data_IF_831449821272
#
_entry.id   IF_831449821272
#
_cell.length_a   1.000
_cell.length_b   1.000
_cell.length_c   1.000
_cell.angle_alpha   90.00
_cell.angle_beta   90.00
_cell.angle_gamma   90.00
#
_symmetry.space_group_name_H-M   'P 1'
#
loop_
_entity.id
_entity.type
_entity.pdbx_description
1 polymer ?
#
# COMPACT_ATOMS: atom_id res chain seq x y z
N UNK A 1 21.15 -10.75 -30.98
CA UNK A 1 21.17 -9.65 -31.45
C UNK A 1 19.66 -9.07 -30.85
N UNK A 2 19.53 -8.54 -29.31
CA UNK A 2 18.50 -8.78 -29.16
C UNK A 2 17.89 -7.23 -28.42
N UNK A 3 17.87 -6.16 -29.67
CA UNK A 3 17.94 -4.94 -28.96
C UNK A 3 16.60 -4.37 -27.75
N UNK A 4 16.30 -5.36 -26.60
CA UNK A 4 15.95 -4.63 -25.70
C UNK A 4 15.91 -3.16 -25.33
N UNK A 5 14.63 -2.39 -25.78
CA UNK A 5 13.92 -1.30 -25.49
C UNK A 5 13.67 -1.16 -23.77
N UNK A 6 14.52 -1.37 -22.86
CA UNK A 6 14.01 -0.98 -21.83
C UNK A 6 12.94 0.19 -21.23
N UNK A 7 11.72 0.22 -21.64
CA UNK A 7 11.02 1.32 -21.28
C UNK A 7 11.14 1.70 -19.79
N UNK A 8 12.57 2.47 -19.33
CA UNK A 8 12.12 2.23 -17.61
C UNK A 8 11.55 3.43 -17.52
N UNK A 9 10.14 2.56 -16.95
CA UNK A 9 8.87 3.55 -16.06
C UNK A 9 9.52 3.65 -14.91
N UNK A 10 10.39 5.01 -14.70
CA UNK A 10 10.64 5.75 -13.45
C UNK A 10 8.99 6.35 -13.14
N UNK A 11 8.62 5.47 -12.02
CA UNK A 11 7.36 6.16 -11.63
C UNK A 11 8.05 7.19 -10.69
N UNK A 12 7.63 8.03 -10.74
CA UNK A 12 7.58 9.36 -9.43
C UNK A 12 6.75 9.25 -8.78
N UNK A 13 6.54 9.25 -7.69
CA UNK A 13 5.72 9.64 -6.30
C UNK A 13 4.79 10.91 -7.18
N UNK A 14 3.28 9.85 -6.97
CA UNK A 14 2.11 11.18 -7.41
C UNK A 14 2.34 12.22 -6.75
N UNK A 15 2.32 13.56 -7.32
CA UNK A 15 2.01 14.80 -6.53
C UNK A 15 1.20 14.71 -5.81
N UNK A 16 1.30 15.61 -4.61
CA UNK A 16 0.11 15.75 -3.48
C UNK A 16 -1.00 16.03 -4.02
N UNK A 17 -1.42 16.52 -4.75
CA UNK A 17 -2.40 16.94 -5.52
C UNK A 17 -3.41 15.59 -6.38
N UNK A 18 -2.25 14.71 -6.30
CA UNK A 18 -2.67 13.64 -7.35
C UNK A 18 -2.66 12.39 -6.14
N UNK A 19 -2.54 12.15 -4.60
CA UNK A 19 -2.65 11.14 -4.07
C UNK A 19 -4.13 10.88 -4.12
N UNK A 20 -4.67 9.34 -4.18
CA UNK A 20 -5.72 8.76 -3.66
C UNK A 20 -5.96 8.53 -2.47
N UNK A 21 -6.89 8.64 -1.97
CA UNK A 21 -7.17 7.78 -0.90
C UNK A 21 -7.41 6.07 -1.16
N UNK A 22 -8.34 6.11 -2.27
CA UNK A 22 -8.71 4.70 -2.13
C UNK A 22 -7.60 4.00 -3.32
N UNK A 23 -6.89 4.33 -3.88
CA UNK A 23 -5.51 3.89 -4.46
C UNK A 23 -4.39 3.82 -3.90
N UNK A 24 -3.76 4.87 -3.29
CA UNK A 24 -2.80 4.66 -2.97
C UNK A 24 -2.75 5.03 -1.21
N UNK A 25 -3.27 5.33 -0.55
CA UNK A 25 -3.41 5.24 0.94
C UNK A 25 -3.76 4.15 1.15
N UNK A 26 -4.87 3.51 0.59
CA UNK A 26 -5.20 2.05 1.54
C UNK A 26 -4.46 1.00 1.65
N UNK A 27 -3.59 0.91 -0.08
CA UNK A 27 -2.79 -0.32 -0.48
C UNK A 27 -1.16 0.47 1.01
N UNK A 28 -1.02 1.36 1.17
CA UNK A 28 0.09 1.16 2.52
C UNK A 28 -0.59 1.22 3.48
N UNK A 29 -1.87 1.48 3.88
CA UNK A 29 -1.84 0.76 5.00
C UNK A 29 -2.39 -0.62 5.07
N UNK A 30 -2.27 -1.19 4.38
CA UNK A 30 -2.71 -2.85 3.93
C UNK A 30 -1.30 -3.37 3.94
N UNK A 31 -0.27 -2.88 2.91
CA UNK A 31 1.08 -3.35 2.92
C UNK A 31 1.80 -3.06 4.51
N UNK A 32 1.91 -1.62 5.16
CA UNK A 32 2.10 -1.57 6.59
C UNK A 32 1.66 -2.76 8.00
N UNK A 33 0.04 -3.91 7.08
CA UNK A 33 -0.33 -4.21 8.23
C UNK A 33 -1.35 -3.99 9.23
N UNK A 34 -1.44 -2.58 9.08
CA UNK A 34 -2.40 -2.03 9.49
C UNK A 34 -3.93 -1.97 10.09
N UNK A 35 -4.37 -2.76 8.70
CA UNK A 35 -5.96 -2.88 8.75
C UNK A 35 -5.78 -4.73 8.70
N UNK A 36 -4.97 -5.38 8.88
CA UNK A 36 -4.91 -6.67 9.45
C UNK A 36 -6.08 -7.13 10.63
N UNK A 37 -6.27 -8.34 10.37
CA UNK A 37 -7.15 -8.96 11.74
C UNK A 37 -6.46 -9.09 12.95
N UNK A 38 -5.20 -9.17 12.84
CA UNK A 38 -4.31 -8.97 14.10
C UNK A 38 -4.32 -7.11 15.21
N UNK A 39 -4.52 -6.37 13.84
CA UNK A 39 -4.54 -5.16 14.18
C UNK A 39 -5.11 -3.82 14.39
N UNK A 40 -6.03 -3.02 13.63
CA UNK A 40 -6.47 -2.05 13.45
C UNK A 40 -7.89 -2.71 12.40
N UNK A 41 -7.82 -3.78 11.72
CA UNK A 41 -8.63 -4.66 10.78
C UNK A 41 -9.48 -5.68 11.84
N UNK A 42 -9.21 -5.62 13.64
CA UNK A 42 -9.68 -6.44 14.03
C UNK A 42 -11.19 -6.40 14.50
N UNK A 43 -11.76 -7.20 14.44
CA UNK A 43 -13.52 -7.12 14.93
C UNK A 43 -14.13 -5.37 15.69
N UNK A 44 -12.86 -5.53 16.65
CA UNK A 44 -13.33 -4.60 17.53
C UNK A 44 -12.05 -3.67 17.92
N UNK A 45 -11.31 -3.24 16.68
CA UNK A 45 -10.36 -2.63 16.56
C UNK A 45 -8.85 -2.72 17.87
N UNK A 46 -7.81 -2.45 17.86
CA UNK A 46 -7.03 -1.99 19.13
C UNK A 46 -6.86 -0.48 18.99
N UNK A 47 -6.58 -0.15 20.42
CA UNK A 47 -5.78 0.73 20.75
C UNK A 47 -7.16 2.35 20.28
N UNK A 48 -8.57 1.77 20.65
CA UNK A 48 -9.50 2.79 20.62
C UNK A 48 -9.57 3.37 19.23
N UNK A 49 -9.26 2.53 18.41
CA UNK A 49 -9.02 2.83 16.48
C UNK A 49 -9.32 1.68 15.85
N UNK A 50 -10.25 1.81 14.98
CA UNK A 50 -10.50 0.39 13.68
C UNK A 50 -10.69 0.74 12.70
N UNK A 51 -10.24 -0.14 11.75
CA UNK A 51 -10.47 0.22 10.36
C UNK A 51 -11.32 -1.39 9.53
N UNK A 52 -11.10 -1.08 8.29
CA UNK A 52 -12.22 -2.30 7.90
C UNK A 52 -10.80 -3.60 7.84
N UNK A 53 -11.81 -4.29 7.37
CA UNK A 53 -10.54 -5.84 7.52
C UNK A 53 -10.12 -5.54 6.38
N UNK A 54 -8.75 -5.80 6.31
CA UNK A 54 -7.97 -5.55 4.72
C UNK A 54 -8.60 -4.34 3.84
N UNK A 55 -9.16 -3.46 4.18
CA UNK A 55 -9.36 -2.14 3.69
C UNK A 55 -11.16 -2.25 3.01
N UNK A 56 -11.83 -3.61 3.51
CA UNK A 56 -12.92 -3.62 2.13
C UNK A 56 -13.75 -2.82 2.39
N UNK A 57 -13.95 -1.55 3.03
CA UNK A 57 -14.78 -0.69 3.24
C UNK A 57 -13.52 0.83 3.45
N UNK A 58 -13.11 0.95 2.15
CA UNK A 58 -12.01 2.34 1.86
C UNK A 58 -13.10 3.48 2.88
N UNK A 59 -14.45 4.12 2.37
CA UNK A 59 -15.07 5.11 2.44
C UNK A 59 -15.24 5.10 4.56
N UNK A 60 -15.35 4.12 4.82
CA UNK A 60 -15.05 3.57 6.58
C UNK A 60 -13.69 4.03 7.28
N UNK A 61 -13.25 3.68 6.63
CA UNK A 61 -11.64 3.79 6.94
C UNK A 61 -11.03 4.85 6.88
N UNK A 62 -11.59 5.73 5.59
CA UNK A 62 -11.53 7.43 5.55
C UNK A 62 -11.89 7.70 6.66
N UNK A 63 -12.94 7.94 6.78
CA UNK A 63 -13.78 8.06 8.00
C UNK A 63 -13.23 8.36 9.52
N UNK A 64 -12.88 7.25 9.54
CA UNK A 64 -11.94 6.52 10.92
C UNK A 64 -10.65 7.57 11.04
N UNK A 65 -10.21 7.50 10.14
CA UNK A 65 -8.92 8.30 9.98
C UNK A 65 -9.26 9.87 10.32
N UNK A 66 -10.12 10.62 9.54
CA UNK A 66 -10.31 12.12 9.91
C UNK A 66 -11.45 12.38 10.78
N UNK A 67 -12.02 11.40 11.09
CA UNK A 67 -12.69 11.52 13.01
C UNK A 67 -11.80 12.25 13.69
N UNK A 68 -10.26 12.29 13.73
CA UNK A 68 -9.74 13.23 14.73
C UNK A 68 -8.57 13.56 13.92
N UNK A 69 -8.67 15.20 14.63
CA UNK A 69 -7.47 15.51 14.14
C UNK A 69 -6.14 15.28 14.96
N UNK A 70 -6.10 14.41 15.52
CA UNK A 70 -5.04 13.56 15.91
C UNK A 70 -4.51 12.60 15.46
N UNK A 71 -5.87 11.83 14.36
CA UNK A 71 -5.06 10.72 13.53
C UNK A 71 -4.52 11.57 12.36
N UNK A 72 -5.37 12.42 11.79
CA UNK A 72 -5.00 12.92 10.40
C UNK A 72 -5.34 14.33 10.63
N UNK A 73 -4.22 15.00 9.98
CA UNK A 73 -4.41 16.61 10.61
C UNK A 73 -3.69 17.65 9.62
N UNK A 74 -4.46 17.82 8.40
CA UNK A 74 -4.60 18.48 7.28
C UNK A 74 -3.28 19.58 7.15
N UNK A 75 -4.00 20.57 8.81
CA UNK A 75 -3.13 21.40 8.95
C UNK A 75 -1.71 21.13 9.29
N UNK A 76 -1.34 20.12 9.94
CA UNK A 76 -0.24 19.87 10.34
C UNK A 76 0.45 18.16 10.42
N UNK A 77 0.63 17.86 9.49
CA UNK A 77 0.77 16.53 8.44
C UNK A 77 1.75 15.55 9.51
N UNK A 78 2.70 16.22 9.85
CA UNK A 78 3.98 15.15 10.67
C UNK A 78 3.48 15.66 12.19
N UNK A 79 2.64 16.24 12.49
CA UNK A 79 2.53 16.08 13.87
C UNK A 79 0.98 14.53 13.96
N UNK A 80 0.43 14.19 12.73
CA UNK A 80 -0.90 13.13 12.40
C UNK A 80 -0.29 11.78 13.41
N UNK A 81 -0.98 11.03 14.15
CA UNK A 81 -0.80 9.98 14.13
C UNK A 81 -0.44 8.81 13.15
N UNK A 82 -0.80 9.09 12.32
CA UNK A 82 -0.95 8.15 11.04
C UNK A 82 0.15 8.04 10.40
N UNK A 83 1.36 9.21 10.81
CA UNK A 83 2.89 9.02 10.18
C UNK A 83 3.42 8.57 11.46
N UNK A 84 3.05 9.50 13.10
CA UNK A 84 3.96 8.87 13.76
C UNK A 84 4.12 8.09 14.46
N UNK A 85 3.05 7.05 14.58
CA UNK A 85 2.77 5.93 14.88
C UNK A 85 3.92 5.12 14.24
N UNK A 86 3.23 4.40 13.27
CA UNK A 86 4.00 3.21 12.22
C UNK A 86 5.68 3.75 11.96
N UNK A 87 5.95 4.73 12.58
CA UNK A 87 7.62 5.64 12.08
C UNK A 87 8.31 5.18 13.61
N UNK A 88 7.52 5.11 14.73
CA UNK A 88 8.30 4.91 16.08
C UNK A 88 8.36 5.98 16.50
N UNK A 89 7.94 7.21 15.91
CA UNK A 89 8.06 8.93 16.17
C UNK A 89 6.83 9.01 17.62
N UNK A 90 5.83 7.85 17.67
CA UNK A 90 5.35 8.06 19.02
C UNK A 90 5.24 6.74 19.36
N UNK A 91 4.76 6.25 20.27
CA UNK A 91 4.50 5.33 20.87
C UNK A 91 3.44 4.31 20.49
N UNK A 92 4.41 3.05 19.39
CA UNK A 92 2.81 2.31 18.61
C UNK A 92 3.29 0.89 19.65
N UNK A 93 2.33 -0.21 19.76
CA UNK A 93 2.09 -1.49 20.13
C UNK A 93 2.53 -2.57 19.00
N UNK A 94 1.89 -2.04 18.05
CA UNK A 94 1.86 -2.33 16.91
C UNK A 94 3.62 -2.69 16.09
N UNK A 95 4.60 -1.63 17.03
CA UNK A 95 5.64 -1.80 16.15
C UNK A 95 6.01 -0.59 14.93
N UNK A 96 7.33 -0.59 14.65
CA UNK A 96 7.33 0.01 13.82
C UNK A 96 6.83 -1.26 12.34
N UNK A 97 6.42 -0.17 11.15
CA UNK A 97 5.84 -0.69 9.90
C UNK A 97 6.58 0.07 8.89
N UNK A 98 7.10 1.14 8.92
CA UNK A 98 7.59 1.64 7.80
C UNK A 98 8.71 3.42 8.48
N UNK A 99 9.41 3.42 6.95
CA UNK A 99 10.81 4.33 7.64
C UNK A 99 10.08 5.68 7.66
N UNK A 100 10.72 6.77 8.49
CA UNK A 100 10.33 8.25 8.31
C UNK A 100 10.86 8.58 6.50
N UNK A 101 9.99 9.24 5.46
CA UNK A 101 10.70 9.04 4.09
C UNK A 101 10.60 8.37 3.46
N UNK A 102 10.35 6.97 3.74
CA UNK A 102 9.53 5.47 2.90
C UNK A 102 8.63 6.07 1.90
N UNK A 103 8.56 5.55 0.77
CA UNK A 103 7.48 5.64 -0.27
C UNK A 103 5.94 5.48 0.71
N UNK A 104 5.99 4.53 1.83
CA UNK A 104 4.59 4.22 2.60
C UNK A 104 4.33 6.16 3.12
N UNK A 105 5.75 6.39 3.76
CA UNK A 105 5.61 8.04 4.47
C UNK A 105 5.54 9.03 4.01
N UNK A 106 5.81 9.16 2.63
CA UNK A 106 5.45 9.84 1.74
C UNK A 106 4.31 10.24 1.28
N UNK A 107 3.81 8.94 1.04
CA UNK A 107 2.23 9.24 -0.05
C UNK A 107 1.22 9.58 1.44
N UNK A 108 1.35 8.99 2.62
CA UNK A 108 0.64 9.33 3.80
C UNK A 108 0.38 10.44 3.96
N UNK A 109 1.95 11.56 3.62
CA UNK A 109 2.02 12.98 4.06
C UNK A 109 1.25 13.39 3.29
N UNK A 110 1.87 13.36 1.65
CA UNK A 110 1.12 13.72 0.58
C UNK A 110 -0.35 14.24 0.29
N UNK A 111 -1.08 12.84 1.48
CA UNK A 111 -2.28 12.86 1.40
C UNK A 111 -2.51 13.90 2.66
N UNK A 112 -1.90 13.78 3.43
CA UNK A 112 -2.34 14.80 4.71
C UNK A 112 -1.95 16.40 4.08
N UNK A 113 -1.32 16.62 2.96
CA UNK A 113 -0.99 18.00 2.81
C UNK A 113 -2.02 18.34 1.99
N UNK A 114 -2.22 17.76 1.23
CA UNK A 114 -3.35 17.27 0.11
C UNK A 114 -5.19 17.71 0.81
N UNK A 115 -5.09 18.07 2.20
CA UNK A 115 -6.14 17.91 2.66
C UNK A 115 -7.16 17.08 3.73
N UNK A 116 -6.44 15.39 3.15
CA UNK A 116 -6.80 14.12 3.72
C UNK A 116 -8.23 14.00 2.88
N UNK A 117 -7.99 14.49 1.53
CA UNK A 117 -9.35 13.94 0.98
C UNK A 117 -10.08 12.76 0.99
N UNK A 118 -11.09 12.84 0.64
CA UNK A 118 -12.04 11.32 0.55
C UNK A 118 -12.50 11.20 -1.48
N UNK A 119 -11.72 10.80 -2.14
CA UNK A 119 -12.23 9.81 -2.93
C UNK A 119 -12.60 9.12 -3.42
N UNK A 120 -13.46 7.80 -2.58
CA UNK A 120 -13.58 6.84 -2.72
C UNK A 120 -14.96 6.88 -3.28
N UNK A 121 -15.80 7.50 -3.73
CA UNK A 121 -17.25 7.44 -4.23
C UNK A 121 -16.71 8.41 -5.75
N UNK A 122 -15.52 8.57 -6.35
CA UNK A 122 -14.97 8.99 -7.77
C UNK A 122 -14.08 8.43 -8.22
N UNK A 123 -13.03 7.83 -7.60
CA UNK A 123 -11.80 7.16 -7.82
C UNK A 123 -11.97 5.90 -8.72
N UNK A 124 -11.54 5.76 -9.81
CA UNK A 124 -12.40 4.60 -10.55
C UNK A 124 -11.66 3.35 -10.02
N UNK A 125 -12.48 2.49 -9.77
CA UNK A 125 -12.27 0.85 -8.93
C UNK A 125 -10.95 0.11 -9.76
N UNK A 126 -10.51 -0.65 -9.09
CA UNK A 126 -9.87 -1.71 -9.15
C UNK A 126 -10.28 -2.79 -10.35
N UNK A 127 -10.53 -3.20 -11.41
CA UNK A 127 -10.98 -4.37 -12.20
C UNK A 127 -10.01 -5.43 -12.01
N UNK A 128 -9.09 -5.76 -12.13
CA UNK A 128 -8.02 -6.39 -12.71
C UNK A 128 -6.89 -6.47 -12.12
N UNK A 129 -6.56 -7.68 -11.95
CA UNK A 129 -4.61 -7.64 -11.31
C UNK A 129 -4.00 -9.09 -12.27
N UNK A 130 -2.82 -8.75 -12.61
CA UNK A 130 -2.32 -9.55 -13.38
C UNK A 130 -1.22 -9.83 -12.93
N UNK A 131 -0.50 -10.91 -13.02
CA UNK A 131 0.61 -11.34 -12.33
C UNK A 131 1.24 -12.01 -13.30
N UNK A 132 2.72 -11.96 -13.62
CA UNK A 132 3.74 -12.37 -14.39
C UNK A 132 4.87 -12.31 -13.97
N UNK A 133 5.29 -13.75 -14.05
CA UNK A 133 4.99 -14.50 -15.08
C UNK A 133 3.82 -15.30 -14.69
N UNK A 134 2.76 -15.94 -15.23
CA UNK A 134 1.62 -16.75 -14.82
C UNK A 134 2.56 -17.86 -14.78
N UNK A 135 3.34 -18.32 -15.52
CA UNK A 135 3.86 -19.99 -14.89
C UNK A 135 5.85 -19.72 -15.37
N UNK A 136 6.37 -20.46 -14.08
CA UNK A 136 8.23 -20.50 -14.81
C UNK A 136 9.01 -21.81 -14.31
N UNK A 137 9.42 -22.68 -15.61
CA UNK A 137 9.90 -23.48 -14.70
C UNK A 137 11.46 -22.94 -14.24
N UNK A 138 11.83 -23.15 -12.97
CA UNK A 138 13.04 -22.10 -12.65
C UNK A 138 14.73 -23.52 -13.00
N UNK A 139 15.39 -23.41 -13.56
CA UNK A 139 16.64 -24.43 -13.81
C UNK A 139 18.17 -23.93 -13.55
N UNK A 140 18.75 -24.59 -13.06
CA UNK A 140 20.36 -23.86 -12.47
C UNK A 140 20.90 -23.33 -13.71
N UNK A 141 21.66 -22.39 -13.80
CA UNK A 141 21.67 -21.84 -12.35
C UNK A 141 20.65 -20.87 -12.10
N UNK A 142 20.24 -20.65 -12.62
CA UNK A 142 19.09 -19.39 -12.48
C UNK A 142 17.76 -20.31 -11.62
N UNK A 143 17.82 -19.50 -10.26
CA UNK A 143 16.75 -19.87 -9.16
C UNK A 143 15.65 -19.48 -8.78
N UNK A 144 16.43 -17.50 -9.08
CA UNK A 144 15.36 -16.50 -8.78
C UNK A 144 14.51 -15.87 -10.22
N UNK A 145 13.18 -15.45 -8.97
CA UNK A 145 12.73 -15.35 -10.16
C UNK A 145 11.92 -13.61 -9.54
N UNK A 146 11.39 -12.34 -10.44
CA UNK A 146 10.86 -11.31 -10.17
C UNK A 146 9.48 -11.56 -10.73
N UNK A 147 8.50 -11.26 -9.81
CA UNK A 147 7.12 -11.49 -9.78
C UNK A 147 6.98 -9.94 -10.23
N UNK A 148 5.96 -9.31 -11.14
CA UNK A 148 5.14 -8.40 -11.73
C UNK A 148 3.72 -8.34 -11.67
N UNK A 149 3.62 -8.04 -10.79
CA UNK A 149 1.98 -7.39 -10.56
C UNK A 149 1.10 -6.44 -10.92
N UNK A 150 0.85 -6.18 -12.13
CA UNK A 150 -0.33 -4.58 -12.87
C UNK A 150 -1.45 -4.60 -12.41
N UNK A 151 -2.50 -3.32 -12.29
CA UNK A 151 -3.70 -3.34 -11.76
C UNK A 151 -4.21 -2.66 -13.15
N UNK A 152 -5.36 -3.24 -13.16
CA UNK A 152 -6.07 -2.47 -14.32
C UNK A 152 -7.60 -2.07 -13.68
N UNK A 153 -7.62 -0.58 -13.91
CA UNK A 153 -8.45 -0.05 -13.15
C UNK A 153 -10.07 0.86 -14.36
N UNK A 154 -11.05 0.98 -13.54
CA UNK A 154 -12.24 0.84 -14.63
C UNK A 154 -11.78 2.16 -15.94
N UNK A 155 -11.19 3.10 -15.35
CA UNK A 155 -10.73 4.22 -16.56
C UNK A 155 -9.97 3.78 -17.30
N UNK A 156 -9.65 2.48 -17.45
CA UNK A 156 -8.37 1.78 -18.59
C UNK A 156 -6.62 2.35 -17.96
N UNK A 157 -6.93 2.84 -16.62
CA UNK A 157 -5.72 3.14 -16.25
C UNK A 157 -4.64 1.82 -15.94
N UNK A 158 -3.79 1.22 -16.30
CA UNK A 158 -2.78 0.59 -15.77
C UNK A 158 -1.81 0.94 -14.81
N UNK A 159 -1.38 0.84 -13.50
CA UNK A 159 -0.39 0.72 -12.97
C UNK A 159 0.68 -0.43 -12.25
N UNK A 160 1.46 -0.46 -12.53
CA UNK A 160 2.36 -1.55 -11.79
C UNK A 160 2.28 -1.49 -10.41
N UNK A 161 2.23 -2.22 -9.86
CA UNK A 161 1.60 -2.51 -7.99
C UNK A 161 2.66 -3.27 -7.46
N UNK A 162 3.23 -3.91 -8.13
CA UNK A 162 4.60 -4.92 -7.57
C UNK A 162 5.13 -4.85 -6.14
N UNK A 163 5.39 -3.53 -6.03
CA UNK A 163 5.57 -2.95 -4.69
C UNK A 163 4.56 -2.93 -3.55
N UNK A 164 3.48 -2.73 -3.89
CA UNK A 164 2.12 -2.22 -3.15
C UNK A 164 1.67 -3.58 -2.75
N UNK A 165 2.01 -4.61 -3.56
CA UNK A 165 1.31 -6.59 -3.58
C UNK A 165 1.53 -6.74 -2.15
N UNK A 166 0.79 -7.62 -1.67
CA UNK A 166 1.51 -8.86 -0.96
C UNK A 166 1.05 -10.17 -1.00
N UNK A 167 2.40 -11.01 -1.03
CA UNK A 167 2.50 -12.57 -1.23
C UNK A 167 2.21 -12.70 -0.34
N UNK A 168 1.57 -14.18 -0.81
CA UNK A 168 1.18 -15.36 -0.08
C UNK A 168 1.62 -16.78 -0.61
N UNK A 169 2.24 -17.92 -0.24
CA UNK A 169 2.67 -19.13 -1.01
C UNK A 169 1.41 -19.95 -0.31
N UNK A 170 0.89 -20.75 -1.30
CA UNK A 170 -0.27 -21.82 -1.08
C UNK A 170 0.30 -22.93 -0.37
N UNK A 171 2.18 -23.46 -0.30
CA UNK A 171 3.25 -24.44 0.22
C UNK A 171 4.03 -23.73 0.06
N UNK A 172 4.83 -24.25 0.77
CA UNK A 172 6.22 -24.05 1.03
C UNK A 172 7.68 -24.60 0.15
N UNK A 173 7.11 -24.56 -1.19
CA UNK A 173 8.08 -25.33 -1.82
C UNK A 173 9.24 -24.25 -2.53
N UNK A 174 9.14 -22.72 -2.07
CA UNK A 174 9.58 -21.24 -2.42
C UNK A 174 9.57 -20.49 -1.28
N UNK A 175 10.02 -19.62 -1.34
CA UNK A 175 10.00 -18.15 -0.45
C UNK A 175 9.20 -17.35 -1.82
N UNK A 176 8.81 -16.04 -1.27
CA UNK A 176 8.35 -14.90 -1.92
C UNK A 176 8.67 -13.53 -0.62
N UNK A 177 9.66 -12.69 -1.64
CA UNK A 177 10.00 -11.90 -0.87
C UNK A 177 8.71 -10.46 -0.81
N UNK A 178 8.89 -9.76 -0.29
CA UNK A 178 7.95 -8.57 0.06
C UNK A 178 8.18 -7.50 -0.89
N UNK A 179 8.95 -7.66 -2.10
CA UNK A 179 8.76 -7.11 -3.54
C UNK A 179 8.86 -8.19 -4.71
N UNK A 180 7.98 -9.33 -4.09
CA UNK A 180 7.72 -10.59 -5.14
C UNK A 180 8.77 -11.23 -5.86
N UNK A 181 10.20 -11.29 -5.48
CA UNK A 181 11.25 -12.16 -6.02
C UNK A 181 10.65 -13.13 -5.12
N UNK A 182 10.93 -14.41 -5.55
CA UNK A 182 10.45 -15.68 -5.37
C UNK A 182 12.34 -16.20 -5.73
N UNK A 183 12.17 -17.19 -4.67
CA UNK A 183 13.73 -17.87 -4.61
C UNK A 183 13.29 -19.31 -4.11
#
# INVERSE_FOLDING_TARGET
MFLGFGLLVTQGFPRAEEVSFARDVMPVLSRGGCNTGGCHGHRDGKGGFKLSLWGESPSQDHRALVESERRANPAKPEASRILQKPTLRADHEGGKRFETGSPEYMILRRWLEAGATDDTGTAPRLESLTVSPESQILTEPNRDLQLRVEATFSDGEQRDVTYWSIYSLSNLVAEVGEEGRVR
#
